data_IF_417185303356
#
_entry.id   IF_417185303356
#
_cell.length_a   1.000
_cell.length_b   1.000
_cell.length_c   1.000
_cell.angle_alpha   90.00
_cell.angle_beta   90.00
_cell.angle_gamma   90.00
#
_symmetry.space_group_name_H-M   'P 1'
#
loop_
_entity.id
_entity.type
_entity.pdbx_description
1 polymer ?
#
# COMPACT_ATOMS: atom_id res chain seq x y z
N UNK A 1 28.84 -0.93 -8.29
CA UNK A 1 27.89 -0.06 -7.71
C UNK A 1 26.80 -1.09 -8.92
N UNK A 2 25.81 -1.79 -8.47
CA UNK A 2 25.07 -2.23 -9.61
C UNK A 2 23.34 -2.51 -9.43
N UNK A 3 23.05 -1.47 -8.95
CA UNK A 3 21.89 -1.26 -8.74
C UNK A 3 21.25 -0.98 -10.30
N UNK A 4 20.70 -2.00 -11.14
CA UNK A 4 19.38 -1.93 -11.83
C UNK A 4 18.52 -1.18 -11.57
N UNK A 5 17.90 0.09 -11.84
CA UNK A 5 16.66 0.27 -11.76
C UNK A 5 15.80 0.29 -12.94
N UNK A 6 14.51 -0.41 -12.53
CA UNK A 6 13.80 -0.37 -13.50
C UNK A 6 12.48 0.48 -13.28
N UNK A 7 12.31 1.16 -14.11
CA UNK A 7 10.90 2.12 -14.14
C UNK A 7 9.86 1.24 -13.76
N UNK A 8 9.30 1.48 -12.87
CA UNK A 8 8.03 1.50 -12.12
C UNK A 8 6.59 2.02 -12.54
N UNK A 9 5.38 1.25 -13.36
CA UNK A 9 4.82 2.20 -13.97
C UNK A 9 3.65 2.43 -12.80
N UNK A 10 2.78 0.52 -12.09
CA UNK A 10 2.25 0.50 -10.78
C UNK A 10 2.92 -0.67 -10.26
N UNK A 11 2.27 0.05 -9.06
CA UNK A 11 2.64 -1.64 -7.90
C UNK A 11 1.14 -2.45 -7.96
N UNK A 12 1.11 -3.31 -7.53
CA UNK A 12 0.24 -4.63 -7.62
C UNK A 12 0.40 -5.19 -5.87
N UNK A 13 0.15 -4.86 -4.83
CA UNK A 13 0.45 -5.27 -3.48
C UNK A 13 -0.58 -6.47 -3.27
N UNK A 14 0.54 -7.74 -2.95
CA UNK A 14 -0.32 -9.14 -3.06
C UNK A 14 0.37 -9.30 -1.31
N UNK A 15 -0.25 -8.39 -0.61
CA UNK A 15 0.45 -8.55 0.97
C UNK A 15 -0.48 -8.51 1.87
N UNK A 16 -0.88 -9.45 2.66
CA UNK A 16 -1.94 -9.50 3.67
C UNK A 16 -1.59 -9.06 5.11
N UNK A 17 -3.08 -8.65 5.99
CA UNK A 17 -2.63 -8.49 7.16
C UNK A 17 -1.73 -7.06 7.62
N UNK A 18 -0.74 -7.23 8.90
CA UNK A 18 0.02 -6.07 8.91
C UNK A 18 0.76 -5.60 8.22
N UNK A 19 1.33 -4.06 7.79
CA UNK A 19 1.58 -3.55 6.74
C UNK A 19 0.84 -3.93 5.52
N UNK A 20 0.40 -5.01 5.15
CA UNK A 20 -0.16 -5.06 3.84
C UNK A 20 -1.22 -4.20 3.55
N UNK A 21 -2.71 -4.86 4.50
CA UNK A 21 -3.98 -4.28 4.55
C UNK A 21 -4.79 -3.18 5.71
N UNK A 22 -3.25 -2.68 6.60
CA UNK A 22 -3.38 -1.49 7.75
C UNK A 22 -3.35 0.43 7.03
N UNK A 23 -2.56 0.25 5.26
CA UNK A 23 -2.29 1.11 4.69
C UNK A 23 -0.87 1.50 5.18
N UNK A 24 0.29 1.02 5.56
CA UNK A 24 1.47 1.34 5.89
C UNK A 24 2.16 1.22 4.32
N UNK A 25 2.07 0.25 3.71
CA UNK A 25 2.58 0.25 2.25
C UNK A 25 2.11 0.94 1.50
N UNK A 26 0.49 1.52 1.31
CA UNK A 26 0.10 2.50 1.05
C UNK A 26 0.63 3.89 0.90
N UNK A 27 1.01 4.32 2.24
CA UNK A 27 1.48 5.36 2.53
C UNK A 27 2.84 5.27 2.06
N UNK A 28 3.77 4.37 2.16
CA UNK A 28 4.86 4.54 1.61
C UNK A 28 4.73 4.62 -0.26
N UNK A 29 3.59 4.35 -0.77
CA UNK A 29 3.85 4.26 -2.24
C UNK A 29 3.39 5.49 -2.55
N UNK A 30 2.61 6.31 -1.65
CA UNK A 30 1.74 7.29 -1.64
C UNK A 30 3.22 8.29 -1.84
N UNK A 31 3.74 8.57 -0.58
CA UNK A 31 5.22 8.74 -0.47
C UNK A 31 6.39 9.16 -1.50
N UNK A 32 6.18 7.89 -2.03
CA UNK A 32 6.95 7.49 -3.30
C UNK A 32 6.67 8.21 -4.74
N UNK A 33 5.20 8.99 -4.71
CA UNK A 33 4.14 9.49 -5.92
C UNK A 33 4.47 8.13 -6.70
N UNK A 34 4.16 6.88 -6.39
CA UNK A 34 3.92 5.60 -7.00
C UNK A 34 2.69 4.81 -7.09
N UNK A 35 1.92 4.90 -8.61
CA UNK A 35 0.68 4.37 -8.14
C UNK A 35 0.57 3.03 -8.55
N UNK A 36 -0.76 2.79 -7.27
CA UNK A 36 -0.73 1.03 -6.83
C UNK A 36 -2.53 0.77 -7.45
N UNK A 37 -2.71 -0.43 -7.26
CA UNK A 37 -3.86 -1.13 -7.11
C UNK A 37 -4.59 -1.12 -5.53
N UNK A 38 -5.35 -1.06 -5.18
CA UNK A 38 -6.16 -0.99 -4.23
C UNK A 38 -7.15 -0.34 -3.58
N UNK A 39 -7.19 0.09 -2.23
CA UNK A 39 -7.76 0.88 -1.44
C UNK A 39 -6.76 2.33 -0.84
N UNK A 40 -6.94 3.13 -0.74
CA UNK A 40 -6.09 4.34 -0.13
C UNK A 40 -5.89 4.25 1.08
N UNK A 41 -4.76 4.77 1.91
CA UNK A 41 -3.85 4.61 3.01
C UNK A 41 -5.55 4.63 4.15
N UNK A 42 -6.10 5.36 4.16
CA UNK A 42 -7.27 5.53 4.86
C UNK A 42 -8.51 4.49 4.84
N UNK A 43 -8.66 3.69 3.57
CA UNK A 43 -9.62 2.96 3.12
C UNK A 43 -8.88 1.83 3.90
N UNK A 44 -7.64 1.12 3.70
CA UNK A 44 -7.07 0.34 4.61
C UNK A 44 -7.11 0.30 5.68
N UNK A 45 -6.71 1.24 6.65
CA UNK A 45 -6.83 1.70 7.93
C UNK A 45 -8.29 1.29 8.85
N UNK A 46 -9.25 2.05 8.26
CA UNK A 46 -10.33 1.80 7.91
C UNK A 46 -11.11 0.24 8.53
N UNK A 47 -11.03 -0.17 6.99
CA UNK A 47 -11.21 -2.07 6.79
C UNK A 47 -10.28 -3.29 7.59
N UNK A 48 -9.32 -2.93 8.21
CA UNK A 48 -8.50 -3.26 8.94
C UNK A 48 -8.94 -3.26 10.60
N UNK A 49 -9.50 -2.01 10.74
CA UNK A 49 -9.88 -1.98 11.96
C UNK A 49 -11.81 -2.53 12.61
N UNK A 50 -11.56 -3.74 13.14
CA UNK A 50 -12.96 -4.54 13.12
C UNK A 50 -14.17 -3.62 13.85
N UNK A 51 -13.50 -3.00 14.61
CA UNK A 51 -14.53 -2.02 15.13
C UNK A 51 -15.73 -0.61 14.41
N UNK A 52 -14.43 -0.46 13.59
CA UNK A 52 -15.06 0.93 13.02
C UNK A 52 -15.22 0.40 11.59
N UNK A 53 -15.46 -0.93 11.16
CA UNK A 53 -15.99 -1.49 9.70
C UNK A 53 -17.22 -2.04 10.24
N UNK A 54 -17.83 -2.44 11.43
CA UNK A 54 -18.74 -3.03 11.81
C UNK A 54 -19.82 -2.23 12.70
#
# INVERSE_FOLDING_TARGET
>A
DSSQRFPVDCVLPILHGSLGEDGATQGLLEMLNVPYIGAGVLGCAVSMEKTMTT
#
